data_IF_540994488492
#
_entry.id   IF_540994488492
#
_cell.length_a   1.000
_cell.length_b   1.000
_cell.length_c   1.000
_cell.angle_alpha   90.00
_cell.angle_beta   90.00
_cell.angle_gamma   90.00
#
_symmetry.space_group_name_H-M   'P 1'
#
loop_
_entity.id
_entity.type
_entity.pdbx_description
1 polymer ?
#
# COMPACT_ATOMS: atom_id res chain seq x y z
N UNK A 1 0.74 -1.27 -16.14
CA UNK A 1 1.37 -0.78 -14.56
C UNK A 1 0.25 -0.50 -13.35
N UNK A 2 -0.02 -1.14 -12.46
CA UNK A 2 -0.92 -0.57 -11.34
C UNK A 2 -0.46 0.36 -10.77
N UNK A 3 -1.44 1.02 -10.17
CA UNK A 3 -0.97 2.54 -9.60
C UNK A 3 -0.26 2.32 -8.16
N UNK A 4 0.88 2.91 -8.22
CA UNK A 4 1.63 2.36 -6.81
C UNK A 4 1.17 4.16 -6.24
N UNK A 5 0.63 4.01 -4.78
CA UNK A 5 0.54 4.62 -3.98
C UNK A 5 1.11 5.12 -2.37
N UNK A 6 1.20 6.27 -2.05
CA UNK A 6 1.87 5.93 -0.46
C UNK A 6 0.79 5.68 0.26
N UNK A 7 0.98 4.64 1.25
CA UNK A 7 0.10 4.66 2.97
C UNK A 7 0.40 5.74 3.68
N UNK A 8 -0.89 6.29 3.72
CA UNK A 8 -0.85 7.23 5.02
C UNK A 8 -0.46 7.27 6.60
N UNK A 9 -1.00 6.00 6.62
CA UNK A 9 -0.04 5.56 7.91
C UNK A 9 0.98 5.22 8.45
N UNK A 10 2.11 5.05 7.27
CA UNK A 10 3.61 4.56 7.17
C UNK A 10 4.47 4.76 6.66
N UNK A 11 3.83 5.77 5.61
CA UNK A 11 4.88 6.44 4.28
C UNK A 11 5.27 5.43 3.41
N UNK A 12 4.86 4.00 3.58
CA UNK A 12 5.25 2.98 2.51
C UNK A 12 4.52 3.09 1.10
N UNK A 13 5.43 2.99 0.32
CA UNK A 13 4.52 2.62 -1.29
C UNK A 13 3.63 1.20 -1.06
N UNK A 14 2.03 0.97 -1.57
CA UNK A 14 1.87 -0.12 -1.83
C UNK A 14 0.73 0.02 -3.39
N UNK A 15 1.07 -0.99 -3.91
CA UNK A 15 0.05 -1.12 -5.32
C UNK A 15 -1.86 -0.61 -4.65
N UNK A 16 -2.36 0.49 -5.78
CA UNK A 16 -3.35 1.14 -5.00
C UNK A 16 -4.41 -0.20 -4.97
N UNK A 17 -4.82 -1.35 -5.98
CA UNK A 17 -5.33 -1.74 -5.78
C UNK A 17 -5.82 -2.79 -4.55
N UNK A 18 -3.91 -2.79 -4.14
CA UNK A 18 -3.75 -3.94 -2.88
C UNK A 18 -4.04 -2.90 -1.20
N UNK A 19 -4.25 -1.89 -1.34
CA UNK A 19 -4.74 -1.11 0.11
C UNK A 19 -6.12 -1.89 0.60
N UNK A 20 -6.20 -2.03 1.62
CA UNK A 20 -7.13 -2.91 1.96
C UNK A 20 -7.74 -1.82 3.21
N UNK A 21 -9.52 -2.23 3.58
CA UNK A 21 -10.08 -1.05 4.79
C UNK A 21 -10.73 -1.74 5.73
N UNK A 22 -10.22 -1.17 6.88
CA UNK A 22 -10.47 -1.75 8.21
C UNK A 22 -11.19 -0.28 9.11
N UNK A 23 -12.56 -0.91 9.49
CA UNK A 23 -13.14 0.33 10.36
C UNK A 23 -12.71 1.74 9.87
N UNK A 24 -13.08 1.95 8.83
CA UNK A 24 -12.96 3.37 7.90
C UNK A 24 -11.56 3.68 7.70
N UNK A 25 -10.48 3.30 7.78
CA UNK A 25 -9.32 3.52 7.73
C UNK A 25 -8.49 2.47 5.77
N UNK A 26 -8.59 3.23 5.09
CA UNK A 26 -7.53 2.84 3.68
C UNK A 26 -6.04 2.67 4.23
N UNK A 27 -5.30 1.68 4.43
CA UNK A 27 -4.06 1.75 4.67
C UNK A 27 -3.67 0.38 3.55
N UNK A 28 -2.12 0.40 3.60
CA UNK A 28 -1.25 -0.81 3.13
C UNK A 28 -1.63 -2.14 3.61
N UNK A 29 -1.32 -3.30 3.27
CA UNK A 29 -1.34 -4.94 3.68
C UNK A 29 -0.83 -4.52 5.19
N UNK A 30 0.50 -3.96 5.45
CA UNK A 30 1.18 -3.94 6.10
C UNK A 30 0.33 -3.53 7.78
N UNK A 31 -0.22 -2.01 7.25
CA UNK A 31 -0.89 -1.20 8.42
C UNK A 31 -2.22 -1.70 8.55
N UNK A 32 -3.02 -2.54 7.64
CA UNK A 32 -4.02 -3.06 7.78
C UNK A 32 -3.87 -4.67 8.79
N UNK A 33 -2.64 -5.58 8.45
CA UNK A 33 -2.62 -6.42 9.68
C UNK A 33 -1.97 -6.25 11.05
N UNK A 34 -1.43 -4.84 10.93
CA UNK A 34 -1.11 -4.10 12.31
C UNK A 34 -2.65 -3.84 12.94
N UNK A 35 -3.16 -3.11 12.38
CA UNK A 35 -4.59 -2.50 13.05
C UNK A 35 -5.81 -3.97 13.26
N UNK A 36 -5.65 -4.55 12.22
CA UNK A 36 -6.45 -5.77 12.71
C UNK A 36 -6.32 -6.93 14.45
N UNK A 37 -4.98 -7.34 14.05
CA UNK A 37 -4.28 -7.73 15.01
C UNK A 37 -4.52 -7.02 16.83
N UNK A 38 -4.40 -5.39 16.47
CA UNK A 38 -4.83 -4.58 17.42
C UNK A 38 -6.35 -4.88 17.70
N UNK A 39 -7.27 -4.63 16.69
CA UNK A 39 -9.10 -5.05 16.96
C UNK A 39 -8.70 -6.32 17.24
N UNK A 40 -8.23 -7.24 17.37
CA UNK A 40 -9.04 -8.32 17.32
C UNK A 40 -8.25 -9.11 18.56
N UNK A 41 -7.17 -8.51 19.11
CA UNK A 41 -6.34 -8.76 20.01
C UNK A 41 -5.58 -10.74 19.89
N UNK A 42 -5.59 -10.28 18.66
CA UNK A 42 -4.81 -12.06 18.14
C UNK A 42 -3.74 -11.92 17.30
N UNK A 43 -2.93 -12.64 16.55
CA UNK A 43 -2.15 -13.04 15.72
C UNK A 43 -2.87 -13.04 14.04
N UNK A 44 -2.56 -12.24 13.40
CA UNK A 44 -2.92 -12.14 11.90
C UNK A 44 -2.34 -13.77 11.17
N UNK A 45 -3.24 -15.11 11.01
CA UNK A 45 -2.25 -15.74 10.40
C UNK A 45 -2.45 -16.04 8.94
N UNK A 46 -3.04 -15.40 8.51
CA UNK A 46 -3.18 -15.60 6.75
C UNK A 46 -2.00 -15.02 5.97
N UNK A 47 -1.93 -15.60 4.63
CA UNK A 47 -0.90 -15.12 4.11
C UNK A 47 -1.12 -14.55 2.47
N UNK A 48 -2.31 -14.46 2.85
CA UNK A 48 -3.24 -13.31 1.39
C UNK A 48 -2.89 -12.10 1.56
N UNK A 49 -1.87 -11.55 2.47
CA UNK A 49 -0.71 -10.05 2.58
C UNK A 49 0.66 -10.21 2.16
N UNK A 50 0.78 -11.34 1.54
CA UNK A 50 2.76 -11.45 1.54
C UNK A 50 3.05 -11.57 -0.03
N UNK A 51 1.94 -11.18 -0.71
CA UNK A 51 2.31 -10.72 -1.92
C UNK A 51 3.76 -9.80 -2.29
N UNK A 52 3.79 -9.35 -3.48
CA UNK A 52 4.96 -8.51 -4.03
C UNK A 52 4.36 -7.31 -3.67
N UNK A 53 5.55 -6.45 -3.34
CA UNK A 53 5.53 -4.91 -2.52
C UNK A 53 5.69 -3.97 -3.31
N UNK A 54 5.61 -2.97 -4.11
CA UNK A 54 6.63 -1.69 -4.70
C UNK A 54 7.42 -0.65 -3.91
N UNK A 55 8.86 -0.74 -4.35
CA UNK A 55 9.89 -0.33 -3.90
C UNK A 55 9.52 1.17 -3.99
N UNK A 56 9.94 2.05 -3.22
CA UNK A 56 9.98 3.70 -3.16
C UNK A 56 10.68 4.17 -4.48
N UNK A 57 11.69 3.24 -5.20
CA UNK A 57 12.23 3.37 -6.85
C UNK A 57 11.25 3.42 -7.64
N UNK A 58 10.52 2.42 -7.37
CA UNK A 58 9.71 1.86 -8.13
C UNK A 58 8.48 3.30 -8.55
N UNK A 59 7.84 3.41 -7.09
CA UNK A 59 7.19 4.90 -6.94
C UNK A 59 7.49 6.13 -7.96
N UNK A 60 9.02 6.95 -7.99
CA UNK A 60 9.76 7.68 -8.37
C UNK A 60 9.29 7.08 -9.86
N UNK A 61 9.77 6.27 -10.17
CA UNK A 61 10.21 6.02 -11.30
C UNK A 61 8.67 6.09 -12.32
N UNK A 62 7.02 5.92 -11.60
CA UNK A 62 6.03 6.23 -11.64
C UNK A 62 5.93 7.76 -11.95
N UNK A 63 6.31 8.40 -10.94
CA UNK A 63 6.34 10.00 -10.73
C UNK A 63 6.88 10.69 -12.00
N UNK A 64 7.68 10.35 -12.10
CA UNK A 64 8.67 10.54 -13.25
C UNK A 64 8.24 10.35 -14.85
N UNK A 65 7.81 9.30 -14.97
CA UNK A 65 6.84 9.29 -16.16
C UNK A 65 5.67 10.19 -16.28
N UNK A 66 4.65 10.32 -15.10
CA UNK A 66 3.44 11.02 -15.01
C UNK A 66 4.12 12.01 -15.45
N UNK A 67 5.05 12.67 -14.84
CA UNK A 67 5.70 14.28 -15.14
C UNK A 67 5.94 14.67 -16.63
N UNK A 68 6.33 13.49 -17.26
CA UNK A 68 7.24 13.09 -18.85
C UNK A 68 5.96 13.54 -19.33
N UNK A 69 4.94 12.60 -18.99
CA UNK A 69 3.45 12.57 -19.96
C UNK A 69 2.57 13.82 -19.53
N UNK A 70 2.88 14.48 -18.97
CA UNK A 70 1.94 16.04 -18.59
C UNK A 70 2.60 17.05 -19.09
N UNK A 71 3.56 17.06 -20.22
CA UNK A 71 4.03 18.01 -20.58
C UNK A 71 3.19 18.30 -22.01
N UNK A 72 2.82 17.16 -22.64
CA UNK A 72 2.29 17.29 -24.07
C UNK A 72 0.77 18.22 -24.04
#
# INVERSE_FOLDING_TARGET
>A
MDKIVICKQCGKPEYWGEMRWLSGRCTCRNCYKANWQDENHCLYTWDDLDGKRPTMKEYQEQQDERYRNGKD
#
